data_IF_665885044777
#
_entry.id   IF_665885044777
#
_cell.length_a   1.000
_cell.length_b   1.000
_cell.length_c   1.000
_cell.angle_alpha   90.00
_cell.angle_beta   90.00
_cell.angle_gamma   90.00
#
_symmetry.space_group_name_H-M   'P 1'
#
loop_
_entity.id
_entity.type
_entity.pdbx_description
1 polymer ?
#
# COMPACT_ATOMS: atom_id res chain seq x y z
N UNK A 1 1.44 9.23 0.59
CA UNK A 1 1.81 10.06 -0.48
C UNK A 1 2.89 10.20 -1.11
N UNK A 2 3.95 10.58 -0.39
CA UNK A 2 5.43 10.96 -0.90
C UNK A 2 5.72 9.35 -1.89
N UNK A 3 5.82 7.93 -0.85
CA UNK A 3 6.03 7.06 -1.65
C UNK A 3 5.42 6.79 -3.07
N UNK A 4 4.57 7.13 -2.96
CA UNK A 4 3.00 6.94 -4.34
C UNK A 4 4.13 7.67 -5.51
N UNK A 5 3.79 8.74 -4.60
CA UNK A 5 4.80 9.99 -6.12
C UNK A 5 6.73 9.61 -6.52
N UNK A 6 6.77 8.94 -5.19
CA UNK A 6 8.48 8.42 -5.65
C UNK A 6 8.65 7.62 -6.71
N UNK A 7 7.82 6.37 -6.46
CA UNK A 7 7.54 5.31 -7.45
C UNK A 7 6.86 5.36 -8.78
N UNK A 8 5.92 6.61 -8.63
CA UNK A 8 5.66 7.03 -10.27
C UNK A 8 6.61 7.64 -11.09
N UNK A 9 7.38 8.46 -9.99
CA UNK A 9 8.90 9.05 -10.67
C UNK A 9 9.79 7.51 -11.52
N UNK A 10 9.85 7.09 -10.97
CA UNK A 10 11.09 5.71 -11.30
C UNK A 10 10.10 4.97 -11.94
N UNK A 11 8.93 4.94 -12.19
CA UNK A 11 8.14 4.15 -13.23
C UNK A 11 7.56 4.80 -14.26
N UNK A 12 7.56 6.26 -14.80
CA UNK A 12 7.56 7.05 -15.43
C UNK A 12 8.71 7.07 -16.17
N UNK A 13 10.16 6.57 -15.76
CA UNK A 13 11.59 6.90 -16.20
C UNK A 13 11.16 6.10 -18.34
N UNK A 14 11.37 6.66 -18.74
CA UNK A 14 12.06 6.79 -19.70
C UNK A 14 12.56 5.12 -20.56
N UNK A 15 13.15 4.76 -19.16
CA UNK A 15 14.33 3.78 -19.98
C UNK A 15 13.41 2.58 -19.26
N UNK A 16 12.80 2.34 -17.87
CA UNK A 16 11.78 1.85 -17.74
C UNK A 16 10.56 1.44 -18.67
N UNK A 17 10.32 0.30 -18.69
CA UNK A 17 9.24 -0.80 -19.70
C UNK A 17 8.69 -1.53 -19.57
N UNK A 18 7.64 -2.01 -19.09
CA UNK A 18 6.43 -2.31 -18.55
C UNK A 18 5.58 -3.54 -19.60
N UNK A 19 5.42 -4.75 -18.88
CA UNK A 19 4.48 -5.82 -19.90
C UNK A 19 3.03 -5.31 -19.89
N UNK A 20 2.62 -4.38 -18.44
CA UNK A 20 1.50 -4.10 -17.87
C UNK A 20 1.35 -3.01 -17.15
N UNK A 21 0.02 -2.46 -17.33
CA UNK A 21 0.33 -0.96 -17.17
C UNK A 21 0.28 -0.67 -15.36
N UNK A 22 0.79 0.66 -14.98
CA UNK A 22 0.44 0.76 -13.54
C UNK A 22 0.09 1.60 -13.75
N UNK A 23 -1.27 2.11 -13.37
CA UNK A 23 -1.99 3.40 -12.35
C UNK A 23 -1.85 3.47 -10.83
N UNK A 24 -1.55 4.76 -10.58
CA UNK A 24 -0.80 5.86 -9.44
C UNK A 24 -2.15 6.49 -9.58
N UNK A 25 -2.97 6.20 -8.05
CA UNK A 25 -3.91 6.56 -7.89
C UNK A 25 -3.93 7.66 -6.90
N UNK A 26 -4.52 9.11 -6.02
CA UNK A 26 -4.45 9.66 -5.10
C UNK A 26 -5.54 9.96 -4.47
N UNK A 27 -5.97 9.35 -3.76
CA UNK A 27 -7.64 9.79 -3.11
C UNK A 27 -7.99 10.57 -2.54
N UNK A 28 -9.02 11.07 -2.31
CA UNK A 28 -9.33 12.80 -1.33
C UNK A 28 -10.25 12.01 -0.70
N UNK A 29 -10.38 12.14 0.50
CA UNK A 29 -11.61 12.19 1.65
C UNK A 29 -12.06 11.21 1.78
N UNK A 30 -11.15 10.45 2.10
CA UNK A 30 -10.96 9.05 2.93
C UNK A 30 -10.94 9.12 4.24
N UNK A 31 -10.41 10.07 5.17
CA UNK A 31 -10.58 10.11 6.37
C UNK A 31 -12.25 10.29 7.14
N UNK A 32 -13.04 10.20 6.05
CA UNK A 32 -14.79 10.62 6.53
C UNK A 32 -15.66 9.57 5.63
N UNK A 33 -14.96 8.44 5.19
CA UNK A 33 -15.53 7.03 4.79
C UNK A 33 -15.12 6.98 3.25
N UNK A 34 -13.74 6.89 2.99
CA UNK A 34 -13.45 6.45 1.62
C UNK A 34 -14.16 6.85 0.69
N UNK A 35 -14.49 7.59 0.83
CA UNK A 35 -15.55 8.77 -0.22
C UNK A 35 -14.68 8.33 -1.96
N UNK A 36 -13.34 9.03 -1.79
CA UNK A 36 -12.81 9.30 -3.01
C UNK A 36 -12.90 7.80 -3.81
N UNK A 37 -12.22 6.91 -3.32
CA UNK A 37 -11.96 5.54 -3.54
C UNK A 37 -13.11 4.31 -3.63
N UNK A 38 -14.18 4.43 -2.83
CA UNK A 38 -15.66 4.06 -2.90
C UNK A 38 -15.97 4.63 -4.28
N UNK A 39 -16.19 6.06 -4.51
CA UNK A 39 -16.79 6.69 -5.74
C UNK A 39 -16.35 6.26 -6.46
N UNK A 40 -14.54 6.03 -6.51
CA UNK A 40 -14.24 5.60 -8.37
C UNK A 40 -14.87 3.90 -8.33
N UNK A 41 -14.66 3.23 -7.40
CA UNK A 41 -15.02 1.59 -7.63
C UNK A 41 -16.54 1.58 -8.17
N UNK A 42 -17.58 2.65 -7.44
CA UNK A 42 -18.68 2.27 -8.15
C UNK A 42 -18.77 3.25 -9.77
N UNK A 43 -18.10 3.34 -10.04
CA UNK A 43 -18.14 4.34 -11.14
C UNK A 43 -17.13 3.11 -12.09
N UNK A 44 -16.24 2.40 -12.11
CA UNK A 44 -15.03 1.77 -12.68
C UNK A 44 -15.37 0.28 -12.80
N UNK A 45 -15.81 0.25 -11.97
CA UNK A 45 -15.63 -1.44 -11.78
C UNK A 45 -16.50 -2.35 -12.99
N UNK A 46 -17.63 -1.97 -12.98
CA UNK A 46 -18.21 -2.41 -14.26
C UNK A 46 -17.89 -2.15 -16.14
N UNK A 47 -16.63 -0.89 -16.06
CA UNK A 47 -15.87 -0.58 -17.15
C UNK A 47 -15.08 -1.20 -17.80
N UNK A 48 -14.31 -2.50 -16.80
CA UNK A 48 -13.47 -3.00 -16.56
C UNK A 48 -13.34 -3.72 -17.50
N UNK A 49 -11.91 -3.55 -18.54
CA UNK A 49 -12.22 -4.13 -19.78
C UNK A 49 -12.97 -4.39 -21.16
N UNK A 50 -13.92 -3.49 -20.86
CA UNK A 50 -14.84 -2.84 -22.19
C UNK A 50 -13.88 -2.15 -22.97
N UNK A 51 -13.96 -2.41 -24.13
CA UNK A 51 -13.44 -1.85 -25.22
C UNK A 51 -14.06 -0.79 -25.68
N UNK A 52 -13.95 0.37 -26.02
CA UNK A 52 -14.80 1.96 -26.54
C UNK A 52 -13.97 2.88 -27.37
N UNK A 53 -14.46 2.17 -28.79
CA UNK A 53 -15.20 1.72 -29.62
C UNK A 53 -14.61 0.31 -29.39
N UNK A 54 -15.83 -0.71 -29.67
CA UNK A 54 -15.40 -2.15 -29.98
C UNK A 54 -14.64 -2.07 -31.24
N UNK A 55 -13.47 -3.07 -30.95
CA UNK A 55 -12.47 -3.62 -31.90
C UNK A 55 -11.67 -1.75 -32.02
N UNK A 56 -11.30 -1.39 -31.56
CA UNK A 56 -10.01 0.03 -31.48
C UNK A 56 -9.02 -0.59 -30.39
N UNK A 57 -8.90 -1.34 -29.84
CA UNK A 57 -8.04 -1.73 -29.12
C UNK A 57 -8.05 -0.67 -27.34
N UNK A 58 -8.70 0.76 -27.30
CA UNK A 58 -9.22 1.19 -26.61
C UNK A 58 -9.66 0.53 -25.60
N UNK A 59 -9.44 0.26 -23.74
CA UNK A 59 -10.02 -0.07 -22.96
C UNK A 59 -9.80 1.69 -21.66
N UNK A 60 -10.86 1.99 -21.54
CA UNK A 60 -11.40 3.36 -21.16
C UNK A 60 -11.41 2.61 -19.88
N UNK A 61 -11.40 1.52 -19.13
CA UNK A 61 -10.96 1.25 -17.81
C UNK A 61 -10.25 0.11 -18.32
N UNK A 62 -9.25 -0.55 -17.85
CA UNK A 62 -8.37 -1.29 -17.88
C UNK A 62 -8.77 -2.68 -17.10
N UNK A 63 -8.77 -3.64 -17.14
CA UNK A 63 -8.97 -4.48 -15.98
C UNK A 63 -7.91 -4.65 -15.09
N UNK A 64 -8.47 -4.75 -13.91
CA UNK A 64 -7.88 -4.49 -12.66
C UNK A 64 -7.17 -6.04 -12.25
N UNK A 65 -5.87 -6.06 -12.00
CA UNK A 65 -5.14 -7.28 -11.43
C UNK A 65 -4.75 -7.38 -10.44
N UNK A 66 -5.06 -6.29 -9.48
CA UNK A 66 -4.45 -6.04 -8.37
C UNK A 66 -4.69 -4.78 -7.75
N UNK A 67 -5.13 -4.34 -6.70
CA UNK A 67 -4.81 -3.29 -5.61
C UNK A 67 -3.86 -3.23 -4.80
N UNK A 68 -2.94 -1.73 -4.69
CA UNK A 68 -2.05 -1.88 -3.80
C UNK A 68 -2.37 -0.86 -2.62
N UNK A 69 -2.71 -0.76 -2.00
CA UNK A 69 -2.78 0.40 -0.87
C UNK A 69 -2.12 0.82 -0.27
N UNK A 70 -1.73 2.17 0.09
CA UNK A 70 -0.46 2.75 0.76
C UNK A 70 -0.93 3.94 1.51
N UNK A 71 -0.69 3.59 3.41
CA UNK A 71 -1.65 4.05 4.49
C UNK A 71 -0.58 4.37 5.37
N UNK A 72 -0.65 5.43 5.85
CA UNK A 72 0.45 4.92 7.77
C UNK A 72 1.66 3.95 7.31
N UNK A 73 3.24 5.66 7.03
CA UNK A 73 3.95 4.29 6.60
C UNK A 73 5.49 4.57 7.36
N UNK A 74 5.32 5.63 8.67
CA UNK A 74 6.65 5.83 8.85
C UNK A 74 6.96 5.65 10.47
N UNK A 75 6.33 4.69 11.11
CA UNK A 75 6.02 4.75 12.50
C UNK A 75 5.53 3.33 12.85
N UNK A 76 6.65 2.81 13.60
CA UNK A 76 6.61 1.60 13.99
C UNK A 76 7.47 1.23 15.80
N UNK A 77 7.00 1.94 16.25
CA UNK A 77 8.03 2.19 17.40
C UNK A 77 7.41 1.00 18.75
N UNK A 78 6.50 0.38 18.23
CA UNK A 78 5.93 -0.71 19.39
C UNK A 78 5.41 0.21 20.43
N UNK A 79 4.34 -0.77 21.03
CA UNK A 79 3.67 -0.18 22.29
C UNK A 79 3.83 0.59 22.99
N UNK A 80 2.41 0.92 23.70
CA UNK A 80 2.65 2.46 24.78
C UNK A 80 3.40 1.85 26.20
N UNK A 81 4.39 2.37 26.76
CA UNK A 81 4.57 1.24 27.92
C UNK A 81 3.76 1.44 29.21
N UNK A 82 3.46 1.06 30.42
CA UNK A 82 2.64 0.88 31.22
C UNK A 82 2.56 2.16 31.66
N UNK A 83 3.31 3.38 31.78
CA UNK A 83 3.00 4.82 31.98
C UNK A 83 2.47 5.21 30.47
N UNK A 84 2.47 5.18 29.47
CA UNK A 84 1.16 5.72 28.70
C UNK A 84 2.83 6.30 27.48
N UNK A 85 3.69 5.98 27.94
CA UNK A 85 4.73 7.08 27.13
C UNK A 85 5.40 5.95 25.98
N UNK A 86 5.63 6.11 24.60
CA UNK A 86 6.07 5.50 23.87
C UNK A 86 7.98 5.27 24.08
N UNK A 87 8.46 4.62 22.63
CA UNK A 87 9.77 4.73 22.25
C UNK A 87 9.53 6.02 21.21
N UNK A 88 10.54 6.71 20.99
CA UNK A 88 10.83 7.37 19.99
C UNK A 88 11.79 6.87 18.97
N UNK A 89 12.34 5.61 18.78
CA UNK A 89 12.98 4.87 18.32
C UNK A 89 12.17 3.45 17.32
N UNK A 90 12.02 3.53 16.25
CA UNK A 90 11.77 2.26 15.68
C UNK A 90 11.98 0.54 16.81
N UNK A 91 10.90 -0.04 16.74
CA UNK A 91 11.08 -1.29 17.51
C UNK A 91 12.47 -2.06 16.70
N UNK A 92 13.05 -2.89 17.88
CA UNK A 92 13.84 -4.09 17.19
C UNK A 92 13.35 -4.65 16.05
N UNK A 93 12.38 -5.10 16.37
CA UNK A 93 10.86 -5.79 15.28
C UNK A 93 10.39 -5.20 14.28
N UNK A 94 10.53 -3.78 14.42
CA UNK A 94 10.32 -3.21 13.29
C UNK A 94 9.98 -3.35 11.59
N UNK A 95 8.69 -3.34 11.19
CA UNK A 95 8.18 -4.04 10.16
C UNK A 95 7.18 -3.31 8.89
N UNK A 96 7.39 -3.13 7.73
CA UNK A 96 6.09 -3.75 7.03
C UNK A 96 4.98 -3.93 6.75
N UNK A 97 3.95 -3.68 7.43
CA UNK A 97 2.38 -4.73 7.45
C UNK A 97 2.02 -5.01 5.79
N UNK A 98 2.13 -6.08 5.50
CA UNK A 98 1.09 -5.96 4.57
C UNK A 98 -0.24 -6.84 4.56
N UNK A 99 -1.30 -6.27 4.80
CA UNK A 99 -2.33 -6.61 4.64
C UNK A 99 -3.35 -7.20 4.02
N UNK A 100 -4.28 -8.05 3.92
CA UNK A 100 -5.48 -8.75 3.46
C UNK A 100 -6.55 -8.82 3.68
N UNK A 101 -7.84 -8.59 3.60
CA UNK A 101 -8.91 -9.28 3.86
C UNK A 101 -9.36 -10.62 4.13
N UNK A 102 -9.99 -11.05 4.74
CA UNK A 102 -9.68 -12.72 5.59
C UNK A 102 -11.10 -12.80 4.74
N UNK A 103 -12.15 -11.82 5.40
CA UNK A 103 -13.42 -11.58 5.07
C UNK A 103 -13.91 -11.17 3.64
N UNK A 104 -13.15 -10.98 2.63
CA UNK A 104 -13.45 -10.92 1.42
C UNK A 104 -13.18 -11.69 0.56
N UNK A 105 -14.80 -11.50 -0.41
CA UNK A 105 -15.09 -12.46 -1.49
C UNK A 105 -12.85 -13.42 -2.49
N UNK A 106 -12.21 -12.28 -2.24
CA UNK A 106 -11.29 -12.55 -3.11
C UNK A 106 -10.12 -12.60 -1.84
N UNK A 107 -10.45 -13.22 -0.90
CA UNK A 107 -9.12 -13.09 0.02
C UNK A 107 -7.99 -14.25 -0.52
N UNK A 108 -7.92 -15.33 -0.61
CA UNK A 108 -7.52 -16.20 -1.52
C UNK A 108 -6.58 -15.18 -2.23
N UNK A 109 -7.17 -14.95 -3.00
CA UNK A 109 -6.11 -14.37 -4.05
C UNK A 109 -5.40 -12.60 -3.65
N UNK A 110 -6.16 -12.40 -2.98
CA UNK A 110 -5.58 -11.47 -1.89
C UNK A 110 -4.21 -11.86 -1.07
N UNK A 111 -4.47 -12.76 -0.46
CA UNK A 111 -3.58 -13.30 0.00
C UNK A 111 -2.34 -13.83 -0.76
N UNK A 112 -2.19 -14.46 -1.70
CA UNK A 112 -1.34 -14.66 -2.79
C UNK A 112 -0.78 -13.49 -3.22
N UNK A 113 -1.40 -11.98 -3.53
CA UNK A 113 -0.52 -11.23 -3.40
C UNK A 113 0.43 -10.66 -2.61
N UNK A 114 -0.31 -10.40 -1.19
CA UNK A 114 0.38 -10.14 0.08
C UNK A 114 2.01 -11.39 -0.14
N UNK A 115 1.60 -12.24 -0.24
CA UNK A 115 3.16 -13.07 -0.28
C UNK A 115 4.08 -12.83 -1.33
N UNK A 116 3.28 -12.60 -2.58
CA UNK A 116 4.47 -11.99 -3.77
C UNK A 116 5.10 -10.71 -3.53
N UNK A 117 4.31 -9.68 -2.79
CA UNK A 117 5.39 -8.79 -2.18
C UNK A 117 5.88 -8.86 -0.77
N UNK A 118 6.05 -10.38 0.05
CA UNK A 118 6.92 -10.50 1.12
C UNK A 118 7.76 -11.11 0.65
N UNK A 119 7.46 -11.77 -0.46
CA UNK A 119 8.53 -12.22 -1.04
C UNK A 119 9.56 -11.64 -2.07
N UNK A 120 8.94 -10.02 -2.39
CA UNK A 120 9.68 -9.12 -2.63
C UNK A 120 10.60 -8.74 -1.63
N UNK A 121 10.19 -7.83 -0.23
CA UNK A 121 10.54 -7.28 0.37
C UNK A 121 11.62 -8.60 1.39
N UNK A 122 11.56 -9.60 1.18
CA UNK A 122 12.93 -10.46 1.76
C UNK A 122 14.27 -10.62 0.78
N UNK A 123 13.55 -10.15 -0.64
CA UNK A 123 14.85 -10.26 -1.63
C UNK A 123 15.39 -9.21 -1.90
N UNK A 124 14.68 -7.77 -1.21
CA UNK A 124 15.37 -6.45 -1.69
C UNK A 124 15.24 -5.59 -1.02
N UNK A 125 14.37 -5.61 0.69
CA UNK A 125 14.04 -4.77 1.72
C UNK A 125 16.04 -4.47 2.24
N UNK A 126 16.15 -3.28 2.64
CA UNK A 126 17.58 -3.39 3.12
C UNK A 126 17.74 -3.09 4.59
N UNK A 127 17.18 -2.80 5.17
CA UNK A 127 16.58 -1.92 6.76
C UNK A 127 15.79 -2.85 7.79
N UNK A 128 14.51 -2.90 6.85
CA UNK A 128 13.09 -3.40 7.42
C UNK A 128 12.41 -4.62 7.16
N UNK A 129 12.46 -5.69 7.56
CA UNK A 129 11.08 -7.03 6.73
C UNK A 129 9.43 -6.41 6.82
N UNK A 130 8.93 -7.23 5.85
CA UNK A 130 7.78 -7.56 6.02
C UNK A 130 6.87 -8.30 6.32
N UNK A 131 5.75 -8.16 7.03
CA UNK A 131 4.71 -9.51 7.68
C UNK A 131 3.72 -8.68 6.90
N UNK A 132 2.89 -10.30 6.48
CA UNK A 132 1.66 -10.91 5.82
C UNK A 132 0.49 -10.96 7.53
N UNK A 133 -0.40 -9.99 6.78
CA UNK A 133 -1.47 -9.99 7.78
C UNK A 133 -3.05 -10.51 7.56
N UNK A 134 -4.10 -11.07 7.74
CA UNK A 134 -5.33 -10.95 7.31
C UNK A 134 -6.35 -9.66 7.83
N UNK A 135 -5.80 -8.80 8.48
CA UNK A 135 -6.77 -7.91 8.86
C UNK A 135 -6.99 -6.77 8.74
N UNK A 136 -6.78 -6.61 6.91
CA UNK A 136 -6.99 -4.95 6.36
C UNK A 136 -8.28 -4.47 6.45
N UNK A 137 -8.24 -2.98 7.31
CA UNK A 137 -9.50 -2.21 7.37
C UNK A 137 -9.70 -0.97 7.39
N UNK A 138 -10.34 -0.13 7.09
CA UNK A 138 -10.53 1.17 7.22
C UNK A 138 -9.35 1.94 6.80
N UNK A 139 -9.26 1.21 5.07
CA UNK A 139 -8.69 2.36 4.24
C UNK A 139 -9.04 1.79 3.05
N UNK A 140 -8.62 2.74 1.87
CA UNK A 140 -8.78 2.59 0.40
C UNK A 140 -8.57 1.06 -0.42
N UNK A 141 -8.45 0.37 -0.03
CA UNK A 141 -8.27 -0.85 -0.27
C UNK A 141 -9.75 -1.95 0.16
N UNK A 142 -10.71 -1.06 0.72
CA UNK A 142 -11.76 -1.48 1.31
C UNK A 142 -13.22 -1.63 0.27
N UNK A 143 -13.25 -0.37 -0.55
CA UNK A 143 -14.44 -0.87 -1.68
C UNK A 143 -13.57 -1.86 -3.12
N UNK A 144 -12.27 -2.11 -3.40
CA UNK A 144 -11.63 -2.51 -3.99
C UNK A 144 -11.85 -4.43 -3.49
N UNK A 145 -12.14 -4.54 -2.47
CA UNK A 145 -11.62 -5.97 -2.17
C UNK A 145 -12.37 -7.68 -2.52
N UNK A 146 -13.41 -7.34 -2.93
CA UNK A 146 -14.50 -8.10 -3.40
C UNK A 146 -14.56 -7.74 -4.57
N UNK A 147 -13.82 -6.40 -5.13
CA UNK A 147 -13.52 -6.70 -7.09
C UNK A 147 -12.54 -7.00 -7.53
N UNK A 148 -10.88 -7.18 -7.22
CA UNK A 148 -9.68 -7.09 -7.54
C UNK A 148 -8.67 -7.92 -6.23
N UNK A 149 -7.76 -8.59 -6.50
CA UNK A 149 -7.41 -9.09 -5.54
C UNK A 149 -6.77 -7.29 -4.42
N UNK A 150 -6.76 -7.41 -3.49
CA UNK A 150 -6.40 -5.75 -2.64
C UNK A 150 -5.93 -6.45 -1.61
N UNK A 151 -4.98 -5.62 -1.68
CA UNK A 151 -3.50 -5.20 -0.48
C UNK A 151 -3.50 -3.97 0.18
N UNK A 152 -2.97 -3.62 1.41
CA UNK A 152 -2.77 -2.27 2.19
C UNK A 152 -1.21 -2.56 2.70
N UNK A 153 -0.50 -1.94 2.20
CA UNK A 153 0.71 -1.93 3.35
C UNK A 153 0.83 -0.49 4.45
N UNK A 154 1.38 -0.89 5.34
CA UNK A 154 1.10 -0.05 6.37
C UNK A 154 2.18 0.02 7.46
N UNK A 155 2.52 0.47 8.68
CA UNK A 155 3.67 0.93 9.24
C UNK A 155 2.92 0.06 10.76
N UNK A 156 1.57 0.03 10.75
CA UNK A 156 1.24 -0.86 12.09
C UNK A 156 -0.17 -1.40 11.65
N UNK A 157 -0.11 -2.64 12.18
CA UNK A 157 -1.27 -3.08 11.89
C UNK A 157 -2.90 -2.63 12.23
N UNK A 158 -3.92 -2.16 11.31
CA UNK A 158 -4.71 -0.76 11.55
C UNK A 158 -5.75 -1.24 12.77
N UNK A 159 -6.45 -2.04 12.83
CA UNK A 159 -7.02 -2.92 14.01
C UNK A 159 -6.63 -2.88 15.45
N UNK A 160 -4.98 -3.54 15.58
CA UNK A 160 -4.84 -4.33 17.04
C UNK A 160 -3.78 -3.14 17.63
N UNK A 161 -3.00 -2.57 16.58
CA UNK A 161 -1.70 -1.42 16.83
C UNK A 161 -2.03 0.07 16.68
N UNK A 162 -3.07 0.21 15.42
CA UNK A 162 -3.12 1.78 15.50
C UNK A 162 -4.26 2.04 16.33
N UNK A 163 -5.02 1.22 16.37
CA UNK A 163 -6.47 1.13 17.60
C UNK A 163 -6.06 0.81 18.92
N UNK A 164 -5.00 0.65 18.95
CA UNK A 164 -4.29 0.27 20.87
C UNK A 164 -3.37 1.27 20.86
N UNK A 165 -3.43 2.44 20.05
CA UNK A 165 -2.33 3.58 20.45
C UNK A 165 -1.18 3.45 20.31
N UNK A 166 -0.59 2.79 19.41
CA UNK A 166 0.89 2.79 19.13
C UNK A 166 1.46 3.60 18.61
N UNK A 167 1.02 4.43 17.77
CA UNK A 167 1.38 5.44 16.82
C UNK A 167 0.67 6.76 17.56
N UNK A 168 1.25 7.78 18.52
CA UNK A 168 0.79 8.70 19.04
C UNK A 168 0.45 10.10 18.58
N UNK A 169 0.72 9.62 17.18
CA UNK A 169 0.67 11.07 15.95
C UNK A 169 -0.73 11.03 15.55
N UNK A 170 -1.14 9.93 15.22
CA UNK A 170 -2.25 9.36 14.31
C UNK A 170 -3.60 10.12 14.99
N UNK A 171 -4.22 10.81 13.82
CA UNK A 171 -4.98 11.94 14.10
C UNK A 171 -5.00 12.67 15.13
N UNK A 172 -3.78 13.28 15.25
CA UNK A 172 -3.24 14.68 16.06
C UNK A 172 -2.51 15.63 15.62
N UNK A 173 -3.05 16.50 15.88
CA UNK A 173 -1.84 18.29 15.68
C UNK A 173 -0.40 17.99 15.62
N UNK A 174 0.44 16.33 16.05
CA UNK A 174 1.42 15.99 16.19
C UNK A 174 1.78 15.12 15.32
N UNK A 175 0.88 14.89 14.24
CA UNK A 175 1.39 13.85 12.89
C UNK A 175 2.04 15.80 11.86
N UNK A 176 2.94 15.96 12.19
CA UNK A 176 4.02 17.09 11.41
C UNK A 176 5.71 16.49 11.21
N UNK A 177 5.64 16.75 10.13
CA UNK A 177 6.99 16.24 9.42
C UNK A 177 8.44 16.21 10.80
N UNK A 178 8.41 17.85 11.71
CA UNK A 178 9.26 17.48 12.93
C UNK A 178 9.34 16.64 13.94
N UNK A 179 8.40 15.89 14.03
CA UNK A 179 8.01 14.73 14.82
C UNK A 179 8.48 13.76 13.90
N UNK A 180 8.88 13.11 12.92
CA UNK A 180 9.81 12.01 12.19
C UNK A 180 11.60 12.57 12.21
N UNK A 181 11.84 11.37 12.26
CA UNK A 181 13.33 11.05 11.85
C UNK A 181 13.97 10.41 10.74
N UNK A 182 15.17 10.40 10.32
CA UNK A 182 15.98 9.81 9.36
C UNK A 182 15.37 8.11 9.78
N UNK A 183 15.45 7.53 10.73
CA UNK A 183 14.88 5.81 10.98
C UNK A 183 13.35 5.81 10.51
N UNK A 184 12.69 7.08 10.53
CA UNK A 184 11.34 6.68 10.33
C UNK A 184 10.79 6.81 8.78
N UNK A 185 11.67 7.93 8.07
CA UNK A 185 11.89 7.59 6.90
C UNK A 185 12.41 6.47 5.32
N UNK A 186 13.39 5.84 6.88
CA UNK A 186 13.81 4.52 6.39
C UNK A 186 12.83 3.27 6.63
N UNK A 187 11.67 3.07 7.13
CA UNK A 187 10.77 2.31 7.19
C UNK A 187 10.31 2.88 6.19
N UNK A 188 9.44 4.41 5.79
CA UNK A 188 9.30 4.21 4.76
C UNK A 188 9.70 3.94 3.00
N UNK A 189 11.23 4.33 3.30
CA UNK A 189 11.73 3.68 2.35
C UNK A 189 11.96 2.34 1.85
N UNK A 190 12.05 1.54 2.88
CA UNK A 190 11.72 -0.04 2.85
C UNK A 190 10.47 -0.51 2.21
N UNK A 191 9.41 0.29 2.74
CA UNK A 191 8.06 0.25 2.22
C UNK A 191 7.78 0.55 0.74
N UNK A 192 8.63 1.27 -0.09
CA UNK A 192 9.23 2.07 -1.56
C UNK A 192 9.97 0.69 -2.23
N UNK A 193 10.68 0.05 -1.58
CA UNK A 193 11.67 -0.82 -2.17
C UNK A 193 10.98 -2.15 -2.35
N UNK A 194 9.70 -2.41 -1.35
CA UNK A 194 8.85 -3.67 -1.09
C UNK A 194 8.06 -3.58 -2.25
N UNK A 195 7.30 -2.32 -2.27
CA UNK A 195 6.44 -1.89 -3.23
C UNK A 195 6.95 -1.86 -5.21
N UNK A 196 7.90 -1.45 -5.58
CA UNK A 196 8.97 -0.92 -6.39
C UNK A 196 9.07 -2.46 -6.94
N UNK A 197 9.97 -3.09 -5.90
CA UNK A 197 10.22 -4.43 -6.02
C UNK A 197 9.34 -5.73 -6.85
N UNK A 198 8.28 -5.36 -6.00
CA UNK A 198 6.87 -6.23 -6.15
C UNK A 198 6.16 -5.88 -6.98
N UNK A 199 6.03 -4.69 -7.58
CA UNK A 199 4.96 -4.47 -9.05
C UNK A 199 5.88 -4.53 -10.27
N UNK A 200 7.44 -4.54 -10.17
CA UNK A 200 8.45 -4.53 -11.19
C UNK A 200 8.15 -6.11 -11.46
N UNK A 201 8.33 -7.28 -11.13
CA UNK A 201 7.82 -8.37 -11.07
C UNK A 201 6.51 -8.55 -11.61
N UNK A 202 5.70 -7.94 -11.07
CA UNK A 202 4.34 -8.18 -11.74
C UNK A 202 4.02 -7.80 -12.59
N UNK A 203 4.42 -6.33 -13.34
CA UNK A 203 4.84 -5.78 -14.60
C UNK A 203 5.38 -6.05 -15.32
N UNK A 204 6.47 -7.21 -15.09
CA UNK A 204 7.95 -7.30 -15.87
C UNK A 204 8.42 -5.96 -16.43
N UNK A 205 8.73 -5.76 -15.30
CA UNK A 205 9.47 -4.63 -15.77
C UNK A 205 10.63 -4.37 -16.29
N UNK A 206 11.44 -4.12 -16.74
CA UNK A 206 13.05 -4.08 -18.16
C UNK A 206 13.44 -2.73 -17.60
N UNK A 207 15.23 -2.66 -18.17
CA UNK A 207 15.43 -1.21 -18.10
C UNK A 207 16.42 -1.48 -19.55
N UNK A 208 15.96 -0.40 -20.02
CA UNK A 208 16.79 -0.23 -21.70
C UNK A 208 18.30 0.72 -20.95
N UNK A 209 19.08 -0.33 -21.78
CA UNK A 209 20.22 0.75 -21.73
C UNK A 209 20.63 1.93 -22.92
#
# INVERSE_FOLDING_TARGET
>A
TALVMELARIFSDPNVQTERSIRFALWNNEETGLNGSSAYVEQRKDLQGIEEPAGSGNYPEPTWLGMIQHDMMLWDHGAPRADGTVSWDQRPEADVNIEFQSASDLADDSMRLAFVFKAAADAYNTDYPATVGPHMTNTDSTPFMNEVPSISLRENERGSQTGGGWNPTWHTPLDVWTNFTDKDFRLGLNAAQTTLSAVAKLTAATVND
#
